data_IF_039067126203
#
_entry.id   IF_039067126203
#
_cell.length_a   1.000
_cell.length_b   1.000
_cell.length_c   1.000
_cell.angle_alpha   90.00
_cell.angle_beta   90.00
_cell.angle_gamma   90.00
#
_symmetry.space_group_name_H-M   'P 1'
#
loop_
_entity.id
_entity.type
_entity.pdbx_description
1 polymer ?
#
# COMPACT_ATOMS: atom_id res chain seq x y z
N UNK A 1 12.60 -32.90 13.93
CA UNK A 1 12.25 -33.00 12.66
C UNK A 1 10.88 -31.56 12.88
N UNK A 2 9.87 -31.72 13.54
CA UNK A 2 9.10 -30.84 13.55
C UNK A 2 10.10 -29.37 14.09
N UNK A 3 10.58 -29.89 15.49
CA UNK A 3 11.51 -28.41 15.72
C UNK A 3 12.13 -27.56 14.53
N UNK A 4 12.90 -28.69 13.43
CA UNK A 4 13.37 -27.99 12.12
C UNK A 4 12.54 -26.93 11.57
N UNK A 5 11.76 -27.53 11.24
CA UNK A 5 10.44 -27.21 10.10
C UNK A 5 9.72 -25.73 10.97
N UNK A 6 8.98 -25.63 12.41
CA UNK A 6 8.91 -24.69 13.54
C UNK A 6 10.42 -23.43 13.44
N UNK A 7 11.56 -23.48 13.44
CA UNK A 7 12.19 -23.27 13.35
C UNK A 7 12.65 -22.15 11.84
N UNK A 8 12.23 -23.08 10.53
CA UNK A 8 12.60 -21.96 9.55
C UNK A 8 11.21 -21.17 9.40
N UNK A 9 9.91 -21.69 9.45
CA UNK A 9 8.85 -20.72 9.71
C UNK A 9 8.65 -20.09 10.58
N UNK A 10 9.28 -19.78 11.72
CA UNK A 10 9.96 -19.06 12.84
C UNK A 10 10.98 -17.52 12.03
N UNK A 11 11.92 -18.45 11.38
CA UNK A 11 12.80 -17.38 11.15
C UNK A 11 12.17 -16.36 9.51
N UNK A 12 11.05 -17.17 8.69
CA UNK A 12 10.78 -16.51 7.19
C UNK A 12 9.69 -15.62 7.85
N UNK A 13 8.56 -15.83 8.90
CA UNK A 13 8.24 -14.85 9.61
C UNK A 13 9.11 -13.35 10.23
N UNK A 14 9.98 -13.83 10.87
CA UNK A 14 10.84 -12.98 11.42
C UNK A 14 11.22 -12.11 10.07
N UNK A 15 12.15 -12.96 9.23
CA UNK A 15 12.41 -11.75 7.89
C UNK A 15 10.89 -10.72 7.42
N UNK A 16 10.06 -11.35 7.35
CA UNK A 16 8.52 -10.54 6.25
C UNK A 16 8.22 -9.65 7.34
N UNK A 17 8.15 -10.00 8.71
CA UNK A 17 8.19 -8.55 9.77
C UNK A 17 8.66 -7.16 9.80
N UNK A 18 10.47 -7.88 9.92
CA UNK A 18 11.72 -6.79 9.52
C UNK A 18 11.66 -6.43 8.49
N UNK A 19 11.38 -6.78 6.99
CA UNK A 19 11.27 -6.89 5.79
C UNK A 19 9.83 -5.49 5.61
N UNK A 20 8.66 -6.17 5.95
CA UNK A 20 8.09 -4.90 5.99
C UNK A 20 7.77 -3.59 6.68
N UNK A 21 8.68 -3.39 7.64
CA UNK A 21 9.29 -2.55 8.59
C UNK A 21 10.36 -1.83 8.49
N UNK A 22 11.41 -2.09 7.58
CA UNK A 22 12.22 -1.96 6.65
C UNK A 22 11.56 -1.21 5.34
N UNK A 23 10.81 -1.68 4.77
CA UNK A 23 10.20 -0.79 3.33
C UNK A 23 9.67 0.55 3.97
N UNK A 24 8.29 0.07 5.24
CA UNK A 24 8.07 0.96 5.25
C UNK A 24 8.82 2.62 6.02
N UNK A 25 9.75 2.42 6.36
CA UNK A 25 10.99 3.18 6.78
C UNK A 25 11.72 3.76 5.87
N UNK A 26 11.64 3.14 4.84
CA UNK A 26 12.51 3.38 3.10
C UNK A 26 11.64 4.56 2.56
N UNK A 27 9.98 4.10 2.78
CA UNK A 27 9.01 4.63 2.33
C UNK A 27 7.95 6.05 2.95
N UNK A 28 8.69 6.22 4.34
CA UNK A 28 8.01 6.64 5.37
C UNK A 28 7.22 8.25 5.27
N UNK A 29 7.72 8.45 4.29
CA UNK A 29 6.78 10.08 3.74
C UNK A 29 6.03 9.55 2.60
N UNK A 30 5.72 8.32 2.13
CA UNK A 30 4.85 7.84 1.36
C UNK A 30 3.60 6.78 1.88
N UNK A 31 3.73 5.92 2.53
CA UNK A 31 3.32 4.57 3.05
C UNK A 31 3.58 4.65 4.44
N UNK A 32 2.34 4.31 4.88
CA UNK A 32 2.22 3.49 6.82
C UNK A 32 1.95 2.03 6.34
N UNK A 33 2.89 1.27 7.43
CA UNK A 33 2.20 0.13 7.46
C UNK A 33 1.11 -0.01 8.91
N UNK A 34 0.44 -1.04 9.10
CA UNK A 34 -0.53 -1.50 9.84
C UNK A 34 -0.67 -3.13 9.73
N UNK A 35 -0.76 -3.22 11.31
CA UNK A 35 -1.00 -4.58 11.45
C UNK A 35 -2.72 -4.71 11.78
N UNK A 36 -3.54 -5.56 11.28
CA UNK A 36 -4.73 -5.40 11.14
C UNK A 36 -5.76 -7.04 11.73
N UNK A 37 -6.50 -7.24 11.91
CA UNK A 37 -7.35 -7.86 11.86
C UNK A 37 -8.30 -8.36 10.59
N UNK A 38 -8.10 -9.42 9.46
CA UNK A 38 -8.47 -9.55 8.77
C UNK A 38 -10.39 -10.01 8.72
N UNK A 39 -10.49 -10.63 9.84
CA UNK A 39 -12.18 -10.85 9.71
C UNK A 39 -12.56 -9.37 9.82
N UNK A 40 -12.41 -8.31 10.65
CA UNK A 40 -12.40 -7.47 11.08
C UNK A 40 -12.29 -6.12 10.24
N UNK A 41 -11.40 -6.04 9.40
CA UNK A 41 -10.77 -4.81 8.22
C UNK A 41 -11.17 -5.60 7.05
N UNK A 42 -10.81 -6.76 6.61
CA UNK A 42 -11.07 -7.91 5.03
C UNK A 42 -10.08 -7.18 4.42
N UNK A 43 -8.59 -6.63 5.05
CA UNK A 43 -7.51 -6.59 3.75
C UNK A 43 -6.62 -7.29 3.91
N UNK A 44 -6.00 -8.04 5.47
CA UNK A 44 -5.24 -9.05 5.42
C UNK A 44 -4.42 -8.69 7.35
N UNK A 45 -2.83 -9.19 7.38
CA UNK A 45 -2.66 -9.28 8.61
C UNK A 45 -1.49 -7.96 8.72
N UNK A 46 -1.14 -7.91 7.50
CA UNK A 46 -0.40 -6.51 7.26
C UNK A 46 -0.65 -6.07 6.19
N UNK A 47 -0.81 -4.27 6.07
CA UNK A 47 -1.05 -3.49 5.67
C UNK A 47 -0.58 -2.06 4.86
N UNK A 48 -0.32 -2.33 3.91
CA UNK A 48 0.43 -0.77 3.28
C UNK A 48 -0.70 0.19 2.88
N UNK A 49 -0.65 1.29 3.67
CA UNK A 49 -1.00 2.45 3.19
C UNK A 49 -0.82 3.65 2.27
N UNK A 50 -1.08 4.59 1.28
CA UNK A 50 -0.41 5.19 1.05
C UNK A 50 -0.81 6.88 2.14
N UNK A 51 -0.09 7.47 2.74
CA UNK A 51 -0.75 8.64 3.17
C UNK A 51 -1.46 9.49 2.34
N UNK A 52 -2.35 9.83 3.23
CA UNK A 52 -3.59 10.59 2.83
C UNK A 52 -4.11 10.48 1.57
N UNK A 53 -4.43 8.45 1.38
CA UNK A 53 -5.42 7.96 0.39
C UNK A 53 -6.04 6.98 1.06
N UNK A 54 -7.23 6.68 0.65
CA UNK A 54 -7.87 5.65 1.82
C UNK A 54 -8.24 4.64 0.32
N UNK A 55 -8.05 4.81 -0.86
CA UNK A 55 -8.49 4.12 -2.18
C UNK A 55 -7.93 3.11 -2.65
N UNK A 56 -6.67 2.79 -2.29
CA UNK A 56 -5.21 2.18 -2.59
C UNK A 56 -5.14 0.83 -1.12
N UNK A 57 -4.20 0.22 -1.13
CA UNK A 57 -3.78 -0.58 0.28
C UNK A 57 -2.89 -1.86 -1.15
N UNK A 58 -2.02 -2.23 -0.31
CA UNK A 58 -1.54 -3.81 -0.32
C UNK A 58 -1.40 -4.61 0.74
N UNK A 59 -2.47 -5.61 0.66
CA UNK A 59 -2.21 -6.42 2.26
C UNK A 59 -1.82 -7.61 2.06
N UNK A 60 -1.37 -8.32 3.11
CA UNK A 60 -1.04 -10.14 2.99
C UNK A 60 -1.54 -10.36 4.15
N UNK A 61 -2.11 -11.66 3.63
CA UNK A 61 -2.83 -12.38 4.73
C UNK A 61 -2.16 -14.02 5.02
N UNK A 62 -2.03 -14.05 6.07
CA UNK A 62 -1.16 -15.67 6.42
C UNK A 62 -2.40 -16.81 6.46
N UNK A 63 -1.61 -17.54 5.75
CA UNK A 63 -2.14 -18.59 5.66
C UNK A 63 -2.09 -20.02 6.56
N UNK A 64 -2.49 -20.62 7.44
CA UNK A 64 -1.96 -21.71 7.93
C UNK A 64 -2.12 -23.12 7.04
N UNK A 65 -1.53 -23.94 7.03
CA UNK A 65 -2.21 -25.71 6.83
C UNK A 65 -2.21 -26.41 8.27
N UNK A 66 -3.41 -27.12 7.71
CA UNK A 66 -3.89 -28.36 8.54
C UNK A 66 -3.15 -27.72 10.53
N UNK A 67 -3.74 -26.84 11.27
CA UNK A 67 -2.84 -26.49 12.29
C UNK A 67 -4.27 -26.11 13.38
N UNK A 68 -4.03 -26.75 14.68
CA UNK A 68 -4.67 -26.75 15.60
C UNK A 68 -4.89 -25.39 15.85
N UNK A 69 -6.10 -24.24 15.61
CA UNK A 69 -6.85 -23.24 15.62
C UNK A 69 -6.11 -22.56 17.31
N UNK A 70 -6.20 -23.44 18.31
CA UNK A 70 -6.00 -23.50 19.82
C UNK A 70 -4.74 -22.85 19.92
N UNK A 71 -3.42 -23.16 18.83
CA UNK A 71 -2.28 -22.63 19.42
C UNK A 71 -2.36 -21.11 19.01
N UNK A 72 -0.98 -20.44 20.13
CA UNK A 72 -1.46 -18.92 19.54
C UNK A 72 -0.34 -18.65 19.00
N UNK A 73 0.74 -19.70 19.00
CA UNK A 73 2.16 -19.47 18.65
C UNK A 73 2.51 -20.02 16.74
N UNK A 74 1.25 -20.50 16.37
CA UNK A 74 1.01 -20.94 15.12
C UNK A 74 1.86 -20.26 14.28
N UNK A 75 2.55 -20.50 12.80
CA UNK A 75 2.93 -20.09 11.89
C UNK A 75 2.89 -20.29 10.52
N UNK A 76 2.34 -19.25 9.90
CA UNK A 76 1.94 -19.35 8.68
C UNK A 76 2.84 -19.90 7.59
N UNK A 77 2.54 -21.23 6.94
CA UNK A 77 2.64 -21.65 6.10
C UNK A 77 3.41 -21.10 4.34
N UNK A 78 2.31 -20.37 4.13
CA UNK A 78 2.03 -19.13 3.19
C UNK A 78 1.54 -18.03 3.42
N UNK A 79 1.88 -17.12 2.42
CA UNK A 79 1.02 -15.85 2.62
C UNK A 79 0.33 -15.71 1.68
N UNK A 80 -1.13 -15.23 1.20
CA UNK A 80 -1.69 -14.46 0.54
C UNK A 80 -1.60 -12.92 0.22
N UNK A 81 -1.54 -12.39 -0.94
CA UNK A 81 -1.42 -10.79 -0.89
C UNK A 81 -1.88 -10.41 -2.05
N UNK A 82 -2.43 -9.35 -1.90
CA UNK A 82 -3.48 -8.48 -2.78
C UNK A 82 -3.17 -6.92 -2.59
N UNK A 83 -3.37 -6.70 -3.82
CA UNK A 83 -2.84 -5.25 -4.05
C UNK A 83 -4.39 -4.86 -4.77
N UNK A 84 -4.65 -3.46 -4.53
CA UNK A 84 -6.64 -3.03 -4.56
C UNK A 84 -6.85 -2.13 -4.67
N UNK A 85 -7.67 -1.68 -5.27
CA UNK A 85 -8.06 -0.21 -5.49
C UNK A 85 -9.57 0.11 -4.83
N UNK A 86 -9.68 1.04 -4.62
CA UNK A 86 -11.45 1.62 -3.91
C UNK A 86 -11.91 2.03 -5.41
N UNK A 87 -12.97 1.57 -5.84
CA UNK A 87 -13.51 2.22 -6.73
C UNK A 87 -15.10 2.75 -6.40
N UNK A 88 -15.69 4.31 -6.51
CA UNK A 88 -16.56 4.53 -6.46
C UNK A 88 -17.60 3.79 -7.67
N UNK A 89 -18.34 3.68 -7.25
CA UNK A 89 -19.83 2.82 -8.47
C UNK A 89 -20.91 3.87 -8.60
N UNK A 90 -21.49 3.57 -9.77
CA UNK A 90 -22.72 4.70 -9.64
C UNK A 90 -23.96 4.44 -8.31
N UNK A 91 -23.88 2.87 -7.58
CA UNK A 91 -25.08 2.79 -6.79
C UNK A 91 -24.52 3.74 -5.38
N UNK A 92 -22.93 4.43 -5.37
CA UNK A 92 -22.67 5.22 -3.93
C UNK A 92 -22.02 4.17 -3.28
N UNK A 93 -21.78 2.58 -3.71
CA UNK A 93 -20.30 2.05 -3.05
C UNK A 93 -19.24 2.35 -3.42
N UNK A 94 -18.23 1.64 -2.35
CA UNK A 94 -17.08 1.76 -2.78
C UNK A 94 -16.41 0.76 -2.30
N UNK A 95 -16.54 -0.78 -3.70
CA UNK A 95 -15.85 -1.49 -3.02
C UNK A 95 -14.19 -1.64 -3.59
N UNK A 96 -13.60 -2.70 -3.02
CA UNK A 96 -12.70 -2.78 -3.12
C UNK A 96 -12.30 -4.38 -4.17
N UNK A 97 -11.52 -3.73 -5.02
CA UNK A 97 -11.01 -4.36 -6.53
C UNK A 97 -9.55 -4.49 -6.43
N UNK A 98 -9.10 -6.15 -6.56
CA UNK A 98 -7.65 -7.13 -6.53
C UNK A 98 -7.47 -6.24 -7.87
N UNK A 99 -6.49 -5.64 -7.99
CA UNK A 99 -5.52 -5.20 -9.12
C UNK A 99 -4.82 -6.30 -9.49
N UNK A 100 -3.89 -6.52 -8.59
CA UNK A 100 -2.92 -7.84 -8.88
C UNK A 100 -2.89 -8.63 -7.31
N UNK A 101 -2.52 -9.49 -7.48
CA UNK A 101 -2.74 -11.15 -6.09
C UNK A 101 -1.82 -12.00 -6.27
N UNK A 102 -1.51 -12.79 -5.22
CA UNK A 102 -0.90 -13.88 -5.65
C UNK A 102 -0.79 -14.40 -4.18
N UNK A 103 0.03 -15.99 -4.21
CA UNK A 103 0.35 -16.60 -3.25
C UNK A 103 1.45 -17.46 -2.98
N UNK A 104 2.66 -16.72 -1.60
CA UNK A 104 3.69 -17.32 -1.81
C UNK A 104 3.52 -18.58 -0.95
N UNK A 105 4.55 -19.58 -1.02
CA UNK A 105 5.04 -20.14 0.31
C UNK A 105 6.18 -19.70 1.01
N UNK A 106 5.93 -20.10 2.79
CA UNK A 106 6.92 -19.80 3.32
C UNK A 106 8.19 -19.36 3.12
N UNK A 107 9.07 -20.22 2.43
CA UNK A 107 10.34 -20.25 2.43
C UNK A 107 11.01 -18.99 0.73
N UNK A 108 9.91 -18.94 0.37
CA UNK A 108 10.02 -17.50 -0.90
C UNK A 108 9.21 -16.12 0.01
N UNK A 109 9.71 -15.82 0.49
CA UNK A 109 9.20 -14.72 1.81
C UNK A 109 10.17 -13.39 1.11
N UNK A 110 10.81 -13.32 0.85
CA UNK A 110 11.78 -12.58 -0.13
C UNK A 110 11.11 -12.07 -1.62
N UNK A 111 10.65 -12.97 -2.50
CA UNK A 111 9.64 -13.22 -3.09
C UNK A 111 8.37 -11.55 -3.06
N UNK A 112 7.46 -11.88 -1.33
CA UNK A 112 7.00 -11.07 -1.24
C UNK A 112 6.94 -10.20 -0.85
N UNK A 113 8.55 -9.59 -0.37
CA UNK A 113 8.83 -8.41 0.41
C UNK A 113 9.29 -7.80 -1.26
N UNK A 114 9.46 -8.25 -2.28
CA UNK A 114 9.81 -7.92 -3.49
C UNK A 114 8.64 -7.01 -4.48
N UNK A 115 7.33 -7.80 -4.32
CA UNK A 115 5.99 -7.59 -4.16
C UNK A 115 5.68 -6.36 -4.11
N UNK A 116 5.48 -6.20 -2.35
CA UNK A 116 5.91 -5.15 -1.42
C UNK A 116 6.19 -4.00 -1.74
N UNK A 117 7.46 -3.92 -2.20
CA UNK A 117 8.87 -3.24 -2.56
C UNK A 117 8.10 -2.56 -3.62
N UNK A 118 7.73 -3.64 -5.05
CA UNK A 118 7.74 -2.87 -5.90
C UNK A 118 6.31 -1.58 -6.08
N UNK A 119 5.15 -2.17 -4.95
CA UNK A 119 3.89 -1.80 -4.87
C UNK A 119 4.21 -0.57 -4.27
N UNK A 120 5.29 -0.05 -3.36
CA UNK A 120 5.19 1.09 -2.56
C UNK A 120 6.38 1.85 -3.21
N UNK A 121 7.01 1.49 -4.52
CA UNK A 121 7.87 2.26 -5.28
C UNK A 121 6.59 2.91 -6.37
N UNK A 122 6.08 2.62 -6.76
CA UNK A 122 4.70 2.93 -7.54
C UNK A 122 4.31 3.86 -6.91
N UNK A 123 3.46 3.35 -5.41
CA UNK A 123 3.14 4.70 -4.82
C UNK A 123 4.02 6.06 -4.79
N UNK A 124 5.18 5.79 -4.58
CA UNK A 124 6.25 7.10 -4.74
C UNK A 124 5.88 7.87 -5.97
N UNK A 125 6.02 7.21 -6.89
CA UNK A 125 6.17 7.54 -8.62
C UNK A 125 4.85 8.65 -8.75
N UNK A 126 3.87 7.68 -8.23
CA UNK A 126 2.37 8.52 -8.51
C UNK A 126 2.07 9.49 -7.56
N UNK A 127 2.64 9.72 -5.95
CA UNK A 127 2.75 11.00 -5.78
C UNK A 127 3.56 11.89 -6.16
N UNK A 128 5.05 11.87 -6.77
CA UNK A 128 5.81 12.33 -7.47
C UNK A 128 5.39 13.06 -8.24
N UNK A 129 4.72 12.80 -9.46
CA UNK A 129 3.87 12.71 -10.91
C UNK A 129 2.92 13.65 -10.33
N UNK A 130 1.69 13.58 -9.50
CA UNK A 130 0.67 14.40 -9.26
C UNK A 130 1.27 15.63 -8.78
N UNK A 131 2.24 15.58 -7.64
CA UNK A 131 3.03 16.79 -7.08
C UNK A 131 3.57 17.82 -8.12
N UNK A 132 4.22 17.36 -8.93
CA UNK A 132 4.56 17.92 -10.40
C UNK A 132 3.30 18.29 -11.03
N UNK A 133 2.43 17.53 -11.07
CA UNK A 133 1.39 18.77 -12.23
C UNK A 133 0.70 19.48 -11.44
N UNK A 134 0.94 19.25 -10.01
CA UNK A 134 0.20 20.31 -8.68
C UNK A 134 1.26 21.66 -8.89
N UNK A 135 2.43 21.57 -9.04
CA UNK A 135 2.90 23.10 -9.57
C UNK A 135 3.34 23.42 -10.68
N UNK A 136 2.67 22.55 -11.83
CA UNK A 136 2.50 23.32 -13.56
C UNK A 136 0.88 24.07 -13.53
N UNK A 137 0.27 23.77 -12.84
CA UNK A 137 -0.73 24.84 -12.75
C UNK A 137 -0.66 26.38 -12.93
N UNK A 138 -0.46 26.79 -14.50
CA UNK A 138 -0.16 28.28 -14.61
C UNK A 138 -1.28 29.07 -13.74
N UNK A 139 -0.59 29.74 -12.59
CA UNK A 139 -1.27 30.96 -12.38
C UNK A 139 -2.27 31.84 -13.64
N UNK A 140 -3.51 31.61 -13.44
CA UNK A 140 -4.38 32.65 -14.86
C UNK A 140 -3.40 34.10 -14.18
N UNK A 141 -2.87 34.81 -14.26
CA UNK A 141 -2.40 35.64 -13.71
C UNK A 141 -3.00 36.63 -15.41
N UNK A 142 -4.41 36.99 -15.40
CA UNK A 142 -4.99 37.99 -16.20
C UNK A 142 -4.40 39.06 -15.98
N UNK A 143 -3.29 39.39 -16.95
CA UNK A 143 -2.96 40.62 -16.75
C UNK A 143 -3.59 41.49 -17.59
N UNK A 144 -4.17 41.87 -17.30
CA UNK A 144 -5.50 43.26 -17.50
C UNK A 144 -4.43 44.45 -18.00
N UNK A 145 -4.52 44.88 -19.08
CA UNK A 145 -3.95 45.82 -19.76
C UNK A 145 -4.35 46.75 -19.19
N UNK A 146 -3.06 47.37 -18.67
CA UNK A 146 -3.65 49.20 -18.69
C UNK A 146 -4.65 49.66 -19.03
N UNK A 147 -5.59 49.94 -19.30
CA UNK A 147 -6.63 51.25 -20.03
C UNK A 147 -5.95 52.35 -19.81
N UNK A 148 -5.68 53.18 -20.62
CA UNK A 148 -5.01 54.51 -20.42
C UNK A 148 -6.46 54.84 -21.76
N UNK A 149 -7.50 54.92 -20.62
CA UNK A 149 -8.22 56.26 -20.68
C UNK A 149 -7.63 57.50 -19.83
N UNK A 150 -7.74 58.50 -20.71
CA UNK A 150 -7.75 60.25 -19.48
C UNK A 150 -7.88 61.24 -21.18
N UNK A 151 -8.27 62.09 -20.87
CA UNK A 151 -8.85 62.68 -21.75
C UNK A 151 -9.22 64.06 -22.32
N UNK A 152 -10.12 63.75 -23.54
CA UNK A 152 -9.71 65.14 -24.60
C UNK A 152 -10.11 66.86 -23.64
N UNK A 153 -9.16 67.36 -23.82
CA UNK A 153 -9.38 68.51 -24.00
C UNK A 153 -7.88 69.55 -25.35
N UNK A 154 -8.26 70.18 -25.83
CA UNK A 154 -8.88 71.02 -26.64
C UNK A 154 -8.77 71.21 -28.10
#
# INVERSE_FOLDING_TARGET
MVDEHRQRLTRNMDILTHGLEQIAQDYARHITLAEEDPETFGAGHYVLYPHGRTDLRFAIEERYIDTDWSDPDRLPASWSWKAQTRHQRSDGSHPWVTTDHGVVPSNAVHQLLGYAQKWAATVRATKLREGFFTHMRPGTRRDKPPHLEGPGLS
#
